data_IF_539111342212
#
_entry.id   IF_539111342212
#
_cell.length_a   1.000
_cell.length_b   1.000
_cell.length_c   1.000
_cell.angle_alpha   90.00
_cell.angle_beta   90.00
_cell.angle_gamma   90.00
#
_symmetry.space_group_name_H-M   'P 1'
#
loop_
_entity.id
_entity.type
_entity.pdbx_description
1 polymer ?
#
# COMPACT_ATOMS: atom_id res chain seq x y z
N UNK A 1 -0.06 -0.95 13.87
CA UNK A 1 0.46 -2.76 14.54
C UNK A 1 0.37 -2.34 16.49
N UNK A 2 -0.80 -2.38 17.10
CA UNK A 2 -0.44 -2.07 18.27
C UNK A 2 -1.10 -0.47 18.30
N UNK A 3 -2.22 -0.11 18.11
CA UNK A 3 -2.47 1.21 18.30
C UNK A 3 -2.93 1.21 19.60
N UNK A 4 -2.60 2.58 20.36
CA UNK A 4 -2.98 2.43 22.03
C UNK A 4 -4.36 3.67 22.07
N UNK A 5 -4.62 4.21 21.03
CA UNK A 5 -5.55 4.76 20.58
C UNK A 5 -6.69 4.13 19.18
N UNK A 6 -7.60 4.75 19.46
CA UNK A 6 -8.89 4.41 18.65
C UNK A 6 -8.55 5.05 17.09
N UNK A 7 -8.13 4.12 16.02
CA UNK A 7 -7.62 4.85 14.77
C UNK A 7 -9.10 4.99 13.52
N UNK A 8 -9.98 4.80 13.63
CA UNK A 8 -11.21 4.45 13.04
C UNK A 8 -11.15 2.82 12.64
N UNK A 9 -12.31 2.78 11.69
CA UNK A 9 -12.33 1.81 10.98
C UNK A 9 -11.09 1.50 9.49
N UNK A 10 -10.44 2.16 8.91
CA UNK A 10 -9.60 1.85 8.29
C UNK A 10 -8.15 3.18 8.78
N UNK A 11 -7.46 2.42 9.19
CA UNK A 11 -6.12 2.95 9.31
C UNK A 11 -5.27 3.50 8.06
N UNK A 12 -5.08 4.32 7.19
CA UNK A 12 -4.77 4.45 6.37
C UNK A 12 -2.98 4.90 6.72
N UNK A 13 -2.03 3.74 6.09
CA UNK A 13 -0.49 4.38 6.89
C UNK A 13 0.50 4.81 5.55
N UNK A 14 0.62 5.98 5.48
CA UNK A 14 1.61 6.35 4.40
C UNK A 14 2.95 6.10 4.74
N UNK A 15 3.93 5.70 3.69
CA UNK A 15 5.43 5.54 4.03
C UNK A 15 5.79 7.08 3.73
N UNK A 16 6.62 7.09 4.74
CA UNK A 16 7.39 8.81 4.75
C UNK A 16 8.90 8.71 4.55
N UNK A 17 9.49 7.57 4.49
CA UNK A 17 10.53 7.30 4.29
C UNK A 17 11.08 8.00 2.76
N UNK A 18 12.75 8.01 2.51
CA UNK A 18 13.22 8.84 1.31
C UNK A 18 12.38 7.91 -0.08
N UNK A 19 12.82 6.99 0.06
CA UNK A 19 12.48 6.20 -1.40
C UNK A 19 11.46 6.58 -1.70
N UNK A 20 10.03 6.56 -0.57
CA UNK A 20 8.66 7.20 -1.04
C UNK A 20 8.50 8.77 -1.13
N UNK A 21 9.47 9.59 -0.27
CA UNK A 21 9.48 10.69 -0.41
C UNK A 21 10.17 11.43 -1.62
N UNK A 22 11.08 11.21 -2.28
CA UNK A 22 11.21 11.43 -3.38
C UNK A 22 10.18 11.12 -4.53
N UNK A 23 9.49 10.00 -4.49
CA UNK A 23 8.62 9.94 -4.98
C UNK A 23 7.53 10.79 -5.09
N UNK A 24 6.95 11.76 -4.24
CA UNK A 24 6.03 12.44 -4.03
C UNK A 24 4.87 11.65 -2.83
N UNK A 25 5.60 11.05 -1.61
CA UNK A 25 4.25 10.71 -0.61
C UNK A 25 3.94 11.66 0.12
N UNK A 26 5.10 12.43 0.36
CA UNK A 26 4.19 14.46 1.08
C UNK A 26 3.10 14.38 0.18
N UNK A 27 2.95 14.66 -0.80
CA UNK A 27 1.86 15.05 -1.51
C UNK A 27 0.97 14.01 -0.96
N UNK A 28 0.97 12.80 -1.82
CA UNK A 28 -0.17 11.97 -0.97
C UNK A 28 -0.78 11.93 0.21
N UNK A 29 -0.21 12.27 1.23
CA UNK A 29 -0.11 12.25 2.47
C UNK A 29 -1.04 13.63 2.60
N UNK A 30 -0.64 14.68 2.41
CA UNK A 30 -1.53 15.94 2.00
C UNK A 30 -2.57 15.78 1.19
N UNK A 31 -3.01 15.25 0.41
CA UNK A 31 -4.03 14.93 -0.36
C UNK A 31 -4.81 14.88 0.38
N UNK A 32 -4.19 12.74 1.16
CA UNK A 32 -5.49 12.62 2.29
C UNK A 32 -5.91 13.44 2.98
N UNK A 33 -5.11 14.34 3.92
CA UNK A 33 -5.62 15.07 5.10
C UNK A 33 -6.66 15.55 4.78
N UNK A 34 -6.13 16.57 3.55
CA UNK A 34 -6.94 17.44 2.71
C UNK A 34 -8.75 16.59 2.72
N UNK A 35 -8.27 15.77 1.65
CA UNK A 35 -10.13 14.83 1.23
C UNK A 35 -10.15 14.51 2.73
N UNK A 36 -9.43 13.96 3.87
CA UNK A 36 -10.37 13.30 4.74
C UNK A 36 -11.14 14.84 6.04
N UNK A 37 -10.32 15.94 5.64
CA UNK A 37 -10.27 17.18 7.07
C UNK A 37 -10.03 16.84 8.25
N UNK A 38 -9.04 15.99 8.12
CA UNK A 38 -8.01 16.03 9.56
C UNK A 38 -6.67 16.18 9.38
N UNK A 39 -5.90 16.31 10.60
CA UNK A 39 -4.48 16.06 11.14
C UNK A 39 -4.35 14.43 10.99
N UNK A 40 -2.92 14.77 11.17
CA UNK A 40 -1.86 13.51 11.23
C UNK A 40 -2.43 12.91 12.34
N UNK A 41 -2.76 11.40 12.48
CA UNK A 41 -3.02 10.34 13.62
C UNK A 41 -4.53 11.28 14.56
N UNK A 42 -5.57 11.92 13.64
CA UNK A 42 -6.94 11.92 14.22
C UNK A 42 -7.70 11.21 13.24
N UNK A 43 -8.75 11.14 14.36
CA UNK A 43 -9.92 10.06 13.33
C UNK A 43 -10.57 10.98 13.29
N UNK A 44 -11.52 10.71 11.67
CA UNK A 44 -12.18 11.07 11.21
C UNK A 44 -13.84 11.34 11.92
N UNK A 45 -14.59 12.63 11.62
CA UNK A 45 -15.77 12.29 12.52
C UNK A 45 -16.81 11.45 12.34
N UNK A 46 -16.64 10.69 11.22
CA UNK A 46 -17.52 9.58 10.80
C UNK A 46 -17.20 8.45 11.33
N UNK A 47 -15.94 8.27 11.92
CA UNK A 47 -15.40 7.08 12.85
C UNK A 47 -14.38 6.43 12.20
N UNK A 48 -14.61 6.65 10.46
CA UNK A 48 -14.43 5.27 9.33
C UNK A 48 -12.62 5.02 9.20
N UNK A 49 -11.83 6.86 9.17
CA UNK A 49 -10.67 6.86 8.62
C UNK A 49 -9.67 7.32 9.73
N UNK A 50 -8.26 7.28 9.75
CA UNK A 50 -6.95 7.89 10.17
C UNK A 50 -6.18 7.80 9.48
N UNK A 51 -5.26 8.93 9.16
CA UNK A 51 -3.98 9.06 8.39
C UNK A 51 -2.98 9.31 9.64
N UNK A 52 -1.69 8.00 9.25
CA UNK A 52 -0.59 7.93 10.03
C UNK A 52 0.01 7.97 8.98
N UNK A 53 1.65 8.34 9.49
CA UNK A 53 3.24 8.11 8.61
C UNK A 53 3.49 7.07 9.73
N UNK A 54 4.03 6.08 8.42
CA UNK A 54 4.59 4.63 8.86
C UNK A 54 5.91 5.02 7.88
N UNK A 55 7.31 4.35 8.44
CA UNK A 55 8.60 3.69 8.11
C UNK A 55 8.46 3.14 7.01
N UNK A 56 9.70 2.57 6.64
CA UNK A 56 9.73 1.73 5.65
C UNK A 56 9.00 0.71 5.90
N UNK A 57 7.98 0.03 4.78
CA UNK A 57 6.70 -0.49 4.46
C UNK A 57 7.33 -1.45 3.22
N UNK A 58 8.48 -1.87 3.14
CA UNK A 58 9.04 -2.58 1.82
C UNK A 58 8.45 -2.44 0.18
N UNK A 59 7.86 -1.65 -0.10
CA UNK A 59 7.09 -1.54 -1.16
C UNK A 59 8.45 -0.66 -2.23
N UNK A 60 9.61 -0.70 -1.96
CA UNK A 60 10.19 0.64 -2.49
C UNK A 60 10.17 0.69 -3.84
N UNK A 61 10.54 -0.33 -4.70
CA UNK A 61 10.52 -0.45 -6.22
C UNK A 61 8.88 0.12 -6.68
N UNK A 62 7.93 0.23 -5.49
CA UNK A 62 6.48 0.57 -6.24
C UNK A 62 6.33 1.55 -5.45
N UNK A 63 7.29 2.45 -5.26
CA UNK A 63 6.96 3.51 -4.27
C UNK A 63 6.23 4.72 -5.62
N UNK A 64 5.37 5.85 -5.33
CA UNK A 64 5.08 5.64 -3.55
C UNK A 64 3.78 5.23 -2.93
N UNK A 65 3.88 4.88 -2.03
CA UNK A 65 2.48 3.68 -1.61
C UNK A 65 1.85 4.11 -0.32
N UNK A 66 0.81 2.80 0.41
CA UNK A 66 -0.17 3.19 1.45
C UNK A 66 -0.43 2.20 1.25
N UNK A 67 -0.74 1.33 3.03
CA UNK A 67 -0.90 0.70 3.24
C UNK A 67 -2.90 1.28 3.91
N UNK A 68 -3.51 -0.23 4.00
CA UNK A 68 -4.68 -0.21 4.73
C UNK A 68 -5.07 -1.17 5.56
N UNK A 69 -4.71 -0.93 7.00
CA UNK A 69 -5.64 -1.69 8.00
C UNK A 69 -6.66 -1.55 8.10
N UNK A 70 -7.14 -2.56 7.55
CA UNK A 70 -8.74 -2.53 7.94
C UNK A 70 -9.72 -3.53 8.96
N UNK A 71 -10.15 -2.72 10.14
CA UNK A 71 -10.53 -2.84 11.07
C UNK A 71 -12.04 -3.36 11.00
N UNK A 72 -12.88 -2.75 10.11
CA UNK A 72 -13.88 -2.78 9.82
C UNK A 72 -14.77 -4.01 9.98
N UNK A 73 -14.35 -5.36 10.07
CA UNK A 73 -14.97 -6.62 10.74
C UNK A 73 -13.81 -7.39 11.46
N UNK A 74 -12.82 -6.91 12.28
CA UNK A 74 -12.47 -7.23 13.51
C UNK A 74 -11.30 -8.42 13.03
N UNK A 75 -11.29 -9.68 14.06
CA UNK A 75 -10.24 -10.41 13.71
C UNK A 75 -10.85 -11.58 12.23
N UNK A 76 -11.69 -12.11 12.14
CA UNK A 76 -11.98 -13.10 11.46
C UNK A 76 -11.86 -12.10 10.18
N UNK A 77 -11.41 -10.81 9.65
CA UNK A 77 -10.99 -10.35 7.85
C UNK A 77 -10.44 -8.93 8.35
N UNK A 78 -9.53 -9.35 9.36
CA UNK A 78 -8.49 -7.85 9.49
C UNK A 78 -7.88 -8.26 8.29
N UNK A 79 -7.57 -6.99 6.91
CA UNK A 79 -6.84 -7.15 6.06
C UNK A 79 -6.09 -5.79 6.11
N UNK A 80 -4.19 -6.06 6.06
CA UNK A 80 -3.25 -5.06 5.95
C UNK A 80 -2.60 -5.39 4.76
N UNK A 81 -3.64 -4.26 3.69
CA UNK A 81 -3.44 -3.97 2.22
C UNK A 81 -2.36 -3.44 2.12
N UNK A 82 -1.35 -3.38 1.44
CA UNK A 82 -0.70 -2.76 0.08
C UNK A 82 -1.18 -2.02 -1.07
N UNK A 83 -0.98 -0.82 -1.11
CA UNK A 83 -1.46 -0.04 -2.26
C UNK A 83 -0.70 0.44 -2.58
N UNK A 84 -0.14 0.06 -3.91
CA UNK A 84 1.10 0.82 -4.24
C UNK A 84 1.79 1.65 -5.40
N UNK A 85 2.56 2.01 -6.42
CA UNK A 85 2.62 3.22 -7.44
C UNK A 85 1.66 3.89 -7.38
N UNK A 86 0.76 4.49 -6.41
CA UNK A 86 -0.26 5.51 -5.89
C UNK A 86 -0.12 6.73 -6.40
N UNK A 87 -1.30 7.60 -6.71
CA UNK A 87 -1.23 8.85 -6.84
C UNK A 87 -2.09 9.94 -6.44
N UNK A 88 -1.79 11.04 -5.94
CA UNK A 88 -3.04 11.63 -5.53
C UNK A 88 -5.04 11.70 -5.78
N UNK A 89 -4.47 11.46 -7.32
CA UNK A 89 -5.93 11.17 -7.65
C UNK A 89 -6.35 9.70 -7.06
N UNK A 90 -5.91 8.28 -7.49
CA UNK A 90 -5.70 7.04 -6.83
C UNK A 90 -6.12 7.02 -6.00
N UNK A 91 -5.44 7.56 -4.80
CA UNK A 91 -5.50 7.46 -3.11
C UNK A 91 -6.75 7.82 -2.53
N UNK A 92 -7.42 9.35 -3.22
CA UNK A 92 -8.63 9.48 -2.90
C UNK A 92 -9.30 8.61 -3.34
N UNK A 93 -9.68 7.84 -4.53
CA UNK A 93 -10.49 6.77 -5.30
C UNK A 93 -10.93 5.79 -4.42
N UNK A 94 -9.67 5.26 -4.07
CA UNK A 94 -9.16 3.94 -2.88
C UNK A 94 -9.93 4.43 -1.39
N UNK A 95 -10.09 5.68 -1.38
CA UNK A 95 -10.70 6.20 0.02
C UNK A 95 -12.05 6.17 0.08
N UNK A 96 -12.60 6.83 -1.14
CA UNK A 96 -14.36 6.57 -1.65
C UNK A 96 -14.80 5.39 -1.72
N UNK A 97 -13.86 4.32 -2.63
CA UNK A 97 -14.23 2.93 -2.85
C UNK A 97 -14.27 2.08 -1.51
N UNK A 98 -13.11 2.31 0.00
CA UNK A 98 -13.60 1.74 0.92
C UNK A 98 -14.59 2.45 1.35
N UNK A 99 -14.92 3.73 1.71
CA UNK A 99 -15.91 4.46 2.56
C UNK A 99 -17.45 4.03 1.66
N UNK A 100 -17.50 3.33 0.69
CA UNK A 100 -18.80 2.71 0.46
C UNK A 100 -18.58 1.12 0.35
N UNK A 101 -17.49 1.21 1.20
CA UNK A 101 -17.21 -0.77 1.51
C UNK A 101 -17.39 -1.87 0.33
N UNK A 102 -16.71 -1.29 -0.34
CA UNK A 102 -16.24 -2.04 -1.76
C UNK A 102 -14.13 -2.06 -1.09
N UNK A 103 -14.10 -3.59 -1.96
CA UNK A 103 -12.64 -3.82 -1.83
C UNK A 103 -11.77 -3.41 -2.89
N UNK A 104 -11.01 -2.16 -3.12
CA UNK A 104 -9.93 -1.94 -3.82
C UNK A 104 -9.16 -2.68 -4.25
N UNK A 105 -8.59 -3.08 -5.78
CA UNK A 105 -7.63 -3.81 -5.81
C UNK A 105 -6.39 -3.70 -5.10
N UNK A 106 -5.68 -4.65 -4.65
CA UNK A 106 -4.33 -4.51 -4.00
C UNK A 106 -2.97 -4.89 -4.85
N UNK A 107 -2.47 -4.52 -4.27
CA UNK A 107 -1.25 -4.28 -5.17
C UNK A 107 -0.54 -3.22 -5.41
N UNK A 108 0.31 -3.30 -6.73
CA UNK A 108 0.39 -1.71 -7.82
C UNK A 108 -0.53 -1.35 -8.39
N UNK A 109 -1.27 0.06 -8.66
CA UNK A 109 -2.04 0.49 -8.97
C UNK A 109 -2.10 0.99 -9.92
N UNK A 110 -0.45 0.93 -10.52
CA UNK A 110 -0.13 1.33 -12.12
C UNK A 110 -0.29 -0.61 -12.77
N UNK A 111 -1.24 -0.21 -14.01
CA UNK A 111 -1.29 -1.20 -14.96
C UNK A 111 -0.67 -1.45 -15.60
N UNK A 112 0.91 -0.80 -15.81
CA UNK A 112 1.72 -1.19 -16.79
C UNK A 112 2.74 -1.81 -16.40
N UNK A 113 2.36 -2.43 -15.16
CA UNK A 113 3.90 -3.17 -14.56
C UNK A 113 3.13 -4.64 -13.61
N UNK A 114 3.58 -5.72 -13.34
CA UNK A 114 3.68 -6.86 -12.81
C UNK A 114 4.31 -6.26 -11.01
N UNK A 115 2.89 -5.96 -10.45
CA UNK A 115 3.50 -6.49 -8.90
C UNK A 115 4.83 -5.30 -9.05
N UNK A 116 5.89 -5.75 -8.54
CA UNK A 116 7.17 -5.26 -8.51
C UNK A 116 7.88 -5.21 -9.74
N UNK A 117 7.53 -5.88 -10.79
CA UNK A 117 8.16 -5.63 -12.15
C UNK A 117 8.30 -4.04 -12.57
N UNK A 118 9.39 -4.06 -13.77
CA UNK A 118 9.52 -2.59 -14.60
C UNK A 118 8.17 -2.82 -14.84
N UNK A 119 7.68 -1.14 -15.74
CA UNK A 119 6.82 -0.50 -16.45
C UNK A 119 7.37 -0.82 -18.03
N UNK A 120 5.96 -1.38 -18.40
CA UNK A 120 6.05 -1.76 -20.07
C UNK A 120 6.23 -3.46 -20.22
N UNK A 121 6.35 -3.68 -19.07
CA UNK A 121 6.40 -5.50 -18.62
C UNK A 121 7.97 -5.84 -18.32
N UNK A 122 8.07 -7.21 -17.91
CA UNK A 122 9.18 -7.54 -17.18
C UNK A 122 10.66 -7.72 -18.50
N UNK A 123 11.36 -6.89 -18.00
CA UNK A 123 12.60 -7.27 -18.81
C UNK A 123 13.71 -8.97 -18.56
N UNK A 124 12.74 -9.09 -17.34
CA UNK A 124 13.58 -11.01 -17.09
C UNK A 124 12.31 -11.81 -16.93
N UNK A 125 13.15 -12.87 -16.44
CA UNK A 125 11.82 -13.78 -16.36
C UNK A 125 11.11 -14.43 -17.37
N UNK A 126 11.36 -14.36 -18.57
CA UNK A 126 10.76 -14.06 -19.86
C UNK A 126 10.29 -15.77 -20.08
N UNK A 127 11.00 -16.20 -19.93
CA UNK A 127 11.03 -17.98 -19.83
C UNK A 127 10.33 -18.98 -19.25
N UNK A 128 9.24 -20.28 -19.39
CA UNK A 128 9.00 -20.81 -18.66
C UNK A 128 9.79 -21.17 -17.60
N UNK A 129 9.65 -21.12 -16.61
CA UNK A 129 10.41 -21.87 -15.21
C UNK A 129 11.06 -23.22 -15.54
N UNK A 130 11.97 -23.39 -15.26
CA UNK A 130 12.80 -24.46 -15.41
C UNK A 130 13.44 -25.10 -14.21
N UNK A 131 13.49 -26.62 -13.51
CA UNK A 131 14.14 -26.53 -12.49
C UNK A 131 16.04 -26.80 -12.91
N UNK A 132 16.70 -25.40 -12.35
CA UNK A 132 18.14 -25.78 -12.68
C UNK A 132 18.63 -27.02 -12.51
N UNK A 133 19.67 -26.98 -13.36
CA UNK A 133 20.65 -28.04 -13.47
C UNK A 133 21.26 -28.10 -12.05
N UNK A 134 21.03 -28.77 -11.00
CA UNK A 134 21.32 -29.08 -9.55
C UNK A 134 22.86 -30.16 -9.90
N UNK A 135 23.50 -29.03 -9.34
CA UNK A 135 25.02 -29.44 -9.06
C UNK A 135 24.96 -30.99 -7.94
N UNK A 136 25.09 -32.31 -8.58
CA UNK A 136 25.32 -33.16 -8.11
C UNK A 136 26.21 -33.15 -7.38
N UNK A 137 26.60 -33.54 -5.91
CA UNK A 137 27.23 -33.36 -5.10
C UNK A 137 27.80 -34.58 -4.92
N UNK A 138 27.28 -35.69 -5.03
CA UNK A 138 27.75 -36.71 -5.37
C UNK A 138 28.98 -37.75 -6.52
N UNK A 139 28.88 -36.53 -7.48
CA UNK A 139 29.24 -37.05 -8.57
C UNK A 139 30.63 -36.55 -8.23
N UNK A 140 31.61 -36.62 -7.26
CA UNK A 140 32.75 -36.05 -6.78
C UNK A 140 33.71 -37.48 -6.59
#
# INVERSE_FOLDING_TARGET
MFNRTKVGKYHLLVCGTTPCMIRGSREIEDTLLKHLGVKRNEVTKDGMFCVGEMECMGCCVNAPMITVADYSKGSESYSYNYYEDVTPKRVVEIVEMLRRGEAPPVGTQNPERIRSGPAGGNTTLLGEPKPPPCRDLDAC
#
